data_IF_167014871815
#
_entry.id   IF_167014871815
#
_cell.length_a   1.000
_cell.length_b   1.000
_cell.length_c   1.000
_cell.angle_alpha   90.00
_cell.angle_beta   90.00
_cell.angle_gamma   90.00
#
_symmetry.space_group_name_H-M   'P 1'
#
loop_
_entity.id
_entity.type
_entity.pdbx_description
1 polymer ?
#
# COMPACT_ATOMS: atom_id res chain seq x y z
N UNK A 1 -17.73 0.81 8.72
CA UNK A 1 -18.52 -0.01 8.04
C UNK A 1 -18.31 -1.40 8.55
N UNK A 2 -18.85 -2.28 7.82
CA UNK A 2 -18.73 -3.98 8.30
C UNK A 2 -18.25 -3.86 7.60
N UNK A 3 -17.24 -5.62 8.31
CA UNK A 3 -15.93 -6.12 7.78
C UNK A 3 -16.88 -7.70 7.56
N UNK A 4 -17.25 -7.84 6.39
CA UNK A 4 -17.30 -9.29 6.04
C UNK A 4 -17.12 -10.63 7.47
N UNK A 5 -18.11 -11.01 7.86
CA UNK A 5 -17.78 -12.23 8.68
C UNK A 5 -17.27 -11.46 9.89
N UNK A 6 -17.06 -10.10 10.45
CA UNK A 6 -16.76 -9.40 11.74
C UNK A 6 -17.90 -8.77 12.24
N UNK A 7 -18.03 -9.04 13.70
CA UNK A 7 -18.50 -8.16 14.65
C UNK A 7 -17.86 -6.46 14.52
N UNK A 8 -18.85 -5.97 15.00
CA UNK A 8 -18.76 -4.37 14.39
C UNK A 8 -17.52 -4.01 15.44
N UNK A 9 -17.55 -4.23 16.51
CA UNK A 9 -16.31 -3.69 17.80
C UNK A 9 -15.19 -4.57 17.20
N UNK A 10 -14.90 -5.64 16.48
CA UNK A 10 -13.07 -6.26 16.20
C UNK A 10 -13.32 -5.01 15.03
N UNK A 11 -14.36 -5.09 13.91
CA UNK A 11 -14.46 -4.26 12.61
C UNK A 11 -13.50 -2.96 13.14
N UNK A 12 -14.13 -2.32 13.74
CA UNK A 12 -13.90 -0.77 14.80
C UNK A 12 -11.83 -1.16 15.27
N UNK A 13 -12.17 -1.92 16.03
CA UNK A 13 -10.77 -2.16 16.12
C UNK A 13 -9.90 -2.19 15.53
N UNK A 14 -9.87 -3.24 14.53
CA UNK A 14 -9.15 -3.49 13.10
C UNK A 14 -9.02 -2.22 12.37
N UNK A 15 -9.71 -0.84 12.17
CA UNK A 15 -9.74 -0.41 11.64
C UNK A 15 -9.03 0.96 12.43
N UNK A 16 -9.01 0.85 13.40
CA UNK A 16 -7.72 1.41 14.47
C UNK A 16 -6.82 1.47 14.19
N UNK A 17 -6.40 0.17 14.49
CA UNK A 17 -5.11 -0.31 14.49
C UNK A 17 -4.73 -0.53 12.98
N UNK A 18 -4.96 -0.17 12.06
CA UNK A 18 -4.60 0.09 10.21
C UNK A 18 -4.35 1.44 10.26
N UNK A 19 -5.15 2.04 10.83
CA UNK A 19 -4.85 3.99 10.57
C UNK A 19 -3.59 3.99 11.77
N UNK A 20 -3.64 3.82 12.78
CA UNK A 20 -2.30 4.35 13.64
C UNK A 20 -1.36 3.71 12.99
N UNK A 21 -1.29 2.47 12.37
CA UNK A 21 -0.17 2.04 11.24
C UNK A 21 0.65 2.64 10.72
N UNK A 22 -0.72 2.89 10.17
CA UNK A 22 -0.33 4.09 9.02
C UNK A 22 -0.46 5.32 9.18
N UNK A 23 -0.19 5.83 10.74
CA UNK A 23 -0.22 7.36 11.18
C UNK A 23 -1.34 8.39 10.61
N UNK A 24 -2.80 7.89 10.46
CA UNK A 24 -3.84 8.62 9.53
C UNK A 24 -5.14 8.31 11.05
N UNK A 25 -4.98 7.91 12.02
CA UNK A 25 -5.91 7.68 12.94
C UNK A 25 -6.73 9.00 13.39
N UNK A 26 -5.52 10.40 13.45
CA UNK A 26 -6.41 11.82 13.62
C UNK A 26 -6.96 12.26 12.42
N UNK A 27 -7.17 11.52 11.58
CA UNK A 27 -7.69 12.16 9.92
C UNK A 27 -9.05 11.13 9.94
N UNK A 28 -9.46 10.16 10.87
CA UNK A 28 -10.79 8.77 10.68
C UNK A 28 -11.82 9.66 10.60
N UNK A 29 -12.11 10.92 11.48
CA UNK A 29 -13.97 11.17 10.83
C UNK A 29 -13.67 12.62 9.34
N UNK A 30 -12.20 12.69 9.11
CA UNK A 30 -12.11 13.95 8.03
C UNK A 30 -12.86 13.13 6.27
N UNK A 31 -13.24 14.50 5.57
CA UNK A 31 -13.99 13.68 4.26
C UNK A 31 -12.33 14.18 3.70
N UNK A 32 -12.84 13.21 2.43
CA UNK A 32 -11.42 12.65 1.39
C UNK A 32 -11.20 13.98 0.80
N UNK A 33 -11.88 14.69 0.93
CA UNK A 33 -11.85 16.29 0.46
C UNK A 33 -10.47 16.58 1.21
N UNK A 34 -10.41 16.38 2.45
CA UNK A 34 -9.81 17.29 3.37
C UNK A 34 -8.82 16.80 3.55
N UNK A 35 -8.13 15.43 2.92
CA UNK A 35 -6.95 14.87 3.33
C UNK A 35 -5.71 15.16 1.74
N UNK A 36 -4.76 15.21 2.66
CA UNK A 36 -3.97 15.40 1.86
C UNK A 36 -3.54 14.54 0.99
N UNK A 37 -2.80 14.06 -0.48
CA UNK A 37 -2.56 12.74 -1.59
C UNK A 37 -2.14 12.01 -0.92
N UNK A 38 -1.07 12.08 0.20
CA UNK A 38 -0.05 10.93 1.05
C UNK A 38 -0.89 10.36 1.85
N UNK A 39 -2.01 11.59 2.34
CA UNK A 39 -2.93 10.62 3.98
C UNK A 39 -3.81 9.90 2.90
N UNK A 40 -4.76 10.47 1.84
CA UNK A 40 -5.83 9.74 0.58
C UNK A 40 -5.01 8.88 0.35
N UNK A 41 -3.91 8.04 0.23
CA UNK A 41 -2.91 7.16 -0.01
C UNK A 41 -3.14 5.88 0.94
N UNK A 42 -2.44 6.74 1.84
CA UNK A 42 -2.53 5.62 3.13
C UNK A 42 -4.04 5.06 3.69
N UNK A 43 -4.83 5.93 3.73
CA UNK A 43 -6.30 5.39 3.70
C UNK A 43 -6.71 4.58 3.16
N UNK A 44 -6.64 4.57 2.04
CA UNK A 44 -6.55 3.84 0.73
C UNK A 44 -5.76 2.28 1.04
N UNK A 45 -4.61 2.56 1.57
CA UNK A 45 -3.66 1.21 1.97
C UNK A 45 -5.13 0.29 2.96
N UNK A 46 -4.92 1.24 4.19
CA UNK A 46 -5.52 0.74 5.05
C UNK A 46 -7.40 -0.03 5.04
N UNK A 47 -7.85 0.72 3.84
CA UNK A 47 -9.05 -0.03 3.20
C UNK A 47 -8.40 -1.32 2.79
N UNK A 48 -7.57 -1.51 2.37
CA UNK A 48 -7.10 -2.76 1.30
C UNK A 48 -6.71 -3.73 2.30
N UNK A 49 -6.38 -3.45 3.13
CA UNK A 49 -6.07 -4.52 4.20
C UNK A 49 -7.23 -4.76 5.03
N UNK A 50 -7.99 -4.23 5.83
CA UNK A 50 -8.89 -4.45 6.35
C UNK A 50 -9.47 -5.63 6.72
N UNK A 51 -9.53 -6.75 5.43
CA UNK A 51 -10.17 -7.95 5.19
C UNK A 51 -9.28 -8.78 5.89
N UNK A 52 -7.73 -8.31 6.05
CA UNK A 52 -7.20 -9.42 5.70
C UNK A 52 -6.52 -10.06 4.68
N UNK A 53 -7.01 -9.74 3.29
CA UNK A 53 -6.68 -10.05 2.31
C UNK A 53 -5.18 -10.88 2.22
N UNK A 54 -5.09 -12.18 1.20
CA UNK A 54 -3.79 -12.97 0.70
C UNK A 54 -3.09 -11.89 0.11
N UNK A 55 -3.88 -11.32 -0.49
CA UNK A 55 -3.08 -10.40 -1.88
C UNK A 55 -3.94 -9.20 -1.79
N UNK A 56 -3.05 -8.19 -1.88
CA UNK A 56 -3.23 -6.52 -2.53
C UNK A 56 -2.56 -6.54 -3.84
N UNK A 57 -3.48 -5.41 -4.79
CA UNK A 57 -3.26 -5.73 -5.74
C UNK A 57 -3.42 -3.83 -6.11
N UNK A 58 -2.37 -3.00 -6.11
CA UNK A 58 -1.62 -1.44 -6.49
C UNK A 58 -1.50 -1.41 -7.28
N UNK A 59 -2.47 -0.62 -8.17
CA UNK A 59 -2.75 -0.22 -9.29
C UNK A 59 -2.00 1.17 -9.60
N UNK A 60 -0.49 1.41 -9.89
CA UNK A 60 -0.10 3.19 -9.38
C UNK A 60 0.06 3.59 -8.88
N UNK A 61 0.45 3.33 -7.47
CA UNK A 61 0.42 3.61 -6.20
C UNK A 61 0.88 5.21 -5.71
N UNK A 62 2.07 5.39 -6.84
CA UNK A 62 3.07 6.50 -6.75
C UNK A 62 2.30 7.62 -7.60
N UNK A 63 1.48 7.03 -8.65
CA UNK A 63 1.91 8.20 -10.17
C UNK A 63 1.09 9.24 -9.59
N UNK A 64 0.64 9.86 -8.82
CA UNK A 64 0.31 11.60 -8.51
C UNK A 64 1.17 11.92 -7.88
N UNK A 65 2.43 11.48 -7.28
CA UNK A 65 3.28 11.74 -6.09
C UNK A 65 4.58 12.23 -6.51
N UNK A 66 5.72 12.71 -6.16
CA UNK A 66 6.84 13.30 -6.09
C UNK A 66 7.46 11.92 -5.60
N UNK A 67 9.27 12.35 -5.81
CA UNK A 67 9.77 11.17 -5.59
C UNK A 67 9.91 10.60 -4.37
N UNK A 68 9.68 12.01 -3.21
CA UNK A 68 9.92 11.44 -1.94
C UNK A 68 8.53 11.07 -1.57
N UNK A 69 7.78 11.34 -1.37
CA UNK A 69 6.36 10.88 -1.50
C UNK A 69 5.80 9.14 -1.65
N UNK A 70 6.57 9.17 -3.29
CA UNK A 70 6.57 7.95 -3.83
C UNK A 70 6.89 6.72 -3.09
N UNK A 71 8.49 7.37 -2.53
CA UNK A 71 8.80 6.21 -1.93
C UNK A 71 8.81 5.83 -0.41
N UNK A 72 8.22 6.97 0.28
CA UNK A 72 7.51 6.95 1.64
C UNK A 72 6.36 5.62 1.57
N UNK A 73 5.26 5.94 0.19
CA UNK A 73 4.33 5.08 -0.13
C UNK A 73 4.60 3.41 -0.04
N UNK A 74 5.97 3.44 -1.08
CA UNK A 74 6.71 2.02 -1.26
C UNK A 74 7.04 1.37 -0.04
N UNK A 75 7.73 2.42 0.66
CA UNK A 75 7.90 1.81 2.00
C UNK A 75 6.78 1.56 3.00
N UNK A 76 5.77 2.31 2.73
CA UNK A 76 4.60 1.65 3.83
C UNK A 76 3.91 0.31 3.50
N UNK A 77 3.84 0.32 2.02
CA UNK A 77 3.77 -1.21 1.26
C UNK A 77 4.38 -2.38 1.69
N UNK A 78 5.80 -1.93 1.73
CA UNK A 78 6.49 -3.13 2.06
C UNK A 78 6.77 -3.46 3.35
N UNK A 79 6.24 -2.70 4.54
CA UNK A 79 5.97 -2.64 5.64
C UNK A 79 4.86 -3.59 5.88
N UNK A 80 3.55 -2.74 5.74
CA UNK A 80 2.58 -3.71 5.69
C UNK A 80 2.43 -5.33 5.02
N UNK A 81 2.93 -5.85 3.93
CA UNK A 81 3.35 -6.82 3.30
C UNK A 81 4.03 -7.79 4.58
N UNK A 82 4.74 -7.45 5.10
CA UNK A 82 5.85 -8.10 5.85
C UNK A 82 4.91 -7.90 7.24
N UNK A 83 4.51 -7.16 7.92
CA UNK A 83 3.29 -6.83 9.13
C UNK A 83 2.41 -7.89 9.16
N UNK A 84 1.68 -7.65 8.13
CA UNK A 84 0.14 -8.44 7.71
C UNK A 84 0.43 -9.99 7.06
N UNK A 85 1.81 -10.18 6.62
CA UNK A 85 1.54 -11.61 5.95
C UNK A 85 0.77 -11.32 4.24
N UNK A 86 0.79 -10.09 3.83
CA UNK A 86 -0.21 -10.09 2.61
C UNK A 86 0.95 -9.93 1.30
N UNK A 87 0.55 -10.49 0.26
CA UNK A 87 1.50 -10.45 -0.73
C UNK A 87 1.28 -8.97 -1.30
N UNK A 88 2.12 -8.42 -2.03
CA UNK A 88 1.24 -7.41 -2.71
C UNK A 88 2.06 -7.09 -3.97
N UNK A 89 1.10 -7.23 -4.91
CA UNK A 89 1.35 -7.01 -6.13
C UNK A 89 1.47 -5.50 -6.95
N UNK A 90 2.11 -5.00 -7.23
CA UNK A 90 2.52 -3.26 -7.96
C UNK A 90 2.51 -3.38 -9.46
N UNK A 91 1.90 -2.94 -9.99
CA UNK A 91 1.24 -2.04 -11.25
C UNK A 91 1.74 -0.66 -11.39
N UNK A 92 3.09 -1.12 -11.83
CA UNK A 92 3.54 1.00 -12.22
C UNK A 92 4.08 0.64 -13.48
N UNK A 93 4.85 1.92 -13.67
CA UNK A 93 5.76 2.41 -14.66
C UNK A 93 6.97 3.41 -14.53
N UNK A 94 6.93 3.46 -12.95
CA UNK A 94 7.93 4.33 -11.89
C UNK A 94 9.30 3.14 -11.87
N UNK A 95 10.10 3.95 -13.25
CA UNK A 95 11.28 2.99 -12.95
C UNK A 95 12.63 3.51 -11.42
N UNK A 96 11.82 4.52 -10.64
CA UNK A 96 12.28 4.85 -9.33
C UNK A 96 11.93 3.69 -8.00
N UNK A 97 11.09 3.23 -8.11
CA UNK A 97 10.61 2.50 -7.42
C UNK A 97 11.07 0.91 -7.72
N UNK A 98 10.63 0.59 -9.05
CA UNK A 98 11.11 -0.84 -9.01
C UNK A 98 12.02 -1.34 -8.95
N UNK A 99 13.72 -0.94 -8.67
CA UNK A 99 14.80 -1.71 -7.63
C UNK A 99 14.60 -2.00 -6.21
N UNK A 100 13.36 -1.54 -5.37
CA UNK A 100 12.83 -1.66 -4.28
C UNK A 100 12.21 -2.60 -4.28
N UNK A 101 11.84 -3.41 -5.54
CA UNK A 101 10.69 -4.59 -5.21
C UNK A 101 11.68 -5.77 -5.31
N UNK A 102 10.71 -7.34 -4.75
CA UNK A 102 12.03 -8.37 -4.56
C UNK A 102 11.90 -8.99 -6.06
N UNK A 103 10.79 -9.21 -6.21
CA UNK A 103 10.07 -9.67 -8.10
C UNK A 103 9.36 -9.11 -8.85
N UNK A 104 9.95 -9.38 -10.32
CA UNK A 104 9.69 -8.19 -11.33
C UNK A 104 9.39 -8.83 -12.35
N UNK A 105 8.13 -8.41 -13.02
CA UNK A 105 7.41 -9.20 -13.94
C UNK A 105 7.15 -8.10 -14.90
N UNK A 106 8.13 -7.93 -16.26
CA UNK A 106 8.10 -7.56 -17.63
C UNK A 106 6.62 -7.88 -18.11
N UNK A 107 5.80 -7.02 -18.96
CA UNK A 107 4.83 -7.50 -19.75
C UNK A 107 4.98 -7.03 -21.21
N UNK A 108 5.31 -7.48 -22.19
CA UNK A 108 5.62 -7.27 -23.30
C UNK A 108 4.53 -8.32 -24.70
N UNK A 109 3.84 -7.32 -25.35
CA UNK A 109 3.35 -8.46 -26.17
C UNK A 109 2.19 -9.11 -25.57
N UNK A 110 1.65 -9.18 -24.14
CA UNK A 110 0.74 -9.95 -23.45
C UNK A 110 1.89 -11.01 -22.58
N UNK A 111 2.94 -11.12 -23.55
CA UNK A 111 3.78 -12.14 -22.56
C UNK A 111 4.57 -11.65 -21.20
N UNK A 112 4.53 -12.29 -20.40
CA UNK A 112 5.09 -12.05 -19.11
C UNK A 112 6.83 -12.54 -19.02
N UNK A 113 7.91 -11.52 -18.19
CA UNK A 113 9.00 -12.41 -18.40
C UNK A 113 9.58 -11.93 -16.84
N UNK A 114 9.96 -12.61 -15.78
CA UNK A 114 10.65 -12.84 -14.65
C UNK A 114 11.84 -12.00 -14.84
N UNK A 115 12.14 -11.04 -13.45
CA UNK A 115 13.16 -11.22 -13.34
C UNK A 115 13.46 -10.64 -11.84
N UNK A 116 14.32 -11.21 -11.54
CA UNK A 116 15.11 -11.11 -9.52
C UNK A 116 15.19 -9.46 -9.41
N UNK A 117 14.34 -9.11 -8.48
CA UNK A 117 14.42 -7.53 -8.11
C UNK A 117 15.53 -7.36 -6.81
N UNK A 118 16.40 -6.41 -6.96
CA UNK A 118 17.17 -6.39 -5.92
C UNK A 118 16.91 -6.38 -4.71
N UNK A 119 15.16 -5.68 -4.29
CA UNK A 119 14.74 -5.96 -3.05
C UNK A 119 15.45 -4.77 -2.13
N UNK A 120 15.95 -3.41 -2.74
CA UNK A 120 16.57 -2.41 -2.01
C UNK A 120 15.82 -1.69 -1.08
N UNK A 121 16.93 -1.32 0.12
CA UNK A 121 15.64 -0.85 1.22
C UNK A 121 15.51 0.56 0.95
N UNK A 122 14.09 0.65 1.01
CA UNK A 122 13.64 2.08 0.95
C UNK A 122 14.50 3.21 1.83
N UNK A 123 15.46 3.62 1.46
CA UNK A 123 15.99 4.79 2.01
C UNK A 123 15.22 6.11 1.71
N UNK A 124 14.81 7.15 3.03
CA UNK A 124 14.49 8.04 3.14
C UNK A 124 15.25 9.52 2.95
N UNK A 125 15.14 10.23 1.59
CA UNK A 125 16.71 10.90 1.68
C UNK A 125 16.22 12.13 2.67
#
# INVERSE_FOLDING_TARGET
PMLAGMPNAQARARAVELLTALDVQHRAKAMPSQLSGGEQQRVAIARGLVNHPPVILADEPTAPLDSERAMAVIRILNDMALRYQTAIIVGTHDEKIIPTLKRIYHIRDGVTHEEAGEGRAVELA
#
